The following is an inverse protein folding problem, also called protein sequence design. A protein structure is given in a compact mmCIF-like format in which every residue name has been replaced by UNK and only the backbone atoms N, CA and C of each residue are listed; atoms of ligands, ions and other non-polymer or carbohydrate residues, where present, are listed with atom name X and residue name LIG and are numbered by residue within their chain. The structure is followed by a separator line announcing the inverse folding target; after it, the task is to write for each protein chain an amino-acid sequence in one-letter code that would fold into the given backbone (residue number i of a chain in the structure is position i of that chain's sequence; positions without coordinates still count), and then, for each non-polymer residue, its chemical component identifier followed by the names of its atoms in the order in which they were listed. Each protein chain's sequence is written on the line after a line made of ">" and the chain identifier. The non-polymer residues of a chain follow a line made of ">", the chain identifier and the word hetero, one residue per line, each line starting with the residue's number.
data_IF_937008872106
#
_entry.id   IF_937008872106
#
_cell.length_a   1.000
_cell.length_b   1.000
_cell.length_c   1.000
_cell.angle_alpha   90.00
_cell.angle_beta   90.00
_cell.angle_gamma   90.00
#
_symmetry.space_group_name_H-M   'P 1'
#
loop_
_entity.id
_entity.type
_entity.pdbx_description
1 polymer ?
#
# COMPACT_ATOMS: atom_id res chain seq x y z
N UNK A 1 -20.44 -7.39 -21.73
CA UNK A 1 -20.04 -7.05 -20.77
C UNK A 1 -18.68 -7.87 -19.94
N UNK A 2 -17.63 -8.30 -20.46
CA UNK A 2 -16.92 -8.97 -19.94
C UNK A 2 -15.86 -8.44 -18.67
N UNK A 3 -15.48 -9.30 -17.66
CA UNK A 3 -14.77 -8.76 -16.45
C UNK A 3 -13.41 -9.60 -16.26
N UNK A 4 -12.59 -8.78 -16.49
CA UNK A 4 -11.28 -10.51 -16.41
C UNK A 4 -10.43 -9.72 -14.79
N UNK A 5 -10.25 -10.36 -13.75
CA UNK A 5 -9.28 -10.07 -13.09
C UNK A 5 -8.66 -10.59 -12.23
N UNK A 6 -7.59 -10.37 -11.87
CA UNK A 6 -6.00 -10.66 -11.65
C UNK A 6 -5.99 -10.43 -10.33
N UNK A 7 -6.08 -11.69 -9.81
CA UNK A 7 -6.33 -11.37 -8.49
C UNK A 7 -5.16 -12.93 -7.57
N UNK A 8 -4.18 -12.96 -7.18
CA UNK A 8 -3.21 -12.06 -6.72
C UNK A 8 -2.14 -11.77 -7.80
N UNK A 9 -1.87 -10.22 -8.13
CA UNK A 9 -1.41 -9.37 -8.55
C UNK A 9 0.00 -10.17 -8.60
N UNK A 10 0.99 -10.78 -8.95
CA UNK A 10 2.52 -10.72 -8.70
C UNK A 10 3.32 -10.50 -8.96
N UNK A 11 4.54 -10.56 -8.68
CA UNK A 11 5.74 -10.10 -8.92
C UNK A 11 5.45 -8.42 -8.43
N UNK A 12 5.10 -7.93 -7.33
CA UNK A 12 4.83 -6.90 -6.55
C UNK A 12 5.05 -6.93 -5.17
N UNK A 13 5.43 -5.48 -4.24
CA UNK A 13 5.22 -5.73 -2.87
C UNK A 13 3.77 -5.60 -2.78
N UNK A 14 3.40 -6.60 -1.25
CA UNK A 14 1.72 -6.03 -0.80
C UNK A 14 0.61 -7.10 -1.54
N UNK A 15 -0.70 -6.79 -1.28
CA UNK A 15 -1.54 -6.75 -2.35
C UNK A 15 -1.75 -6.49 -2.61
N UNK A 16 -2.25 -6.96 -4.03
CA UNK A 16 -3.21 -6.29 -4.97
C UNK A 16 -4.31 -6.77 -5.67
N UNK A 17 -5.26 -6.47 -6.16
CA UNK A 17 -6.22 -7.28 -7.16
C UNK A 17 -6.33 -5.78 -8.46
N UNK A 18 -6.25 -6.55 -9.46
CA UNK A 18 -7.12 -5.34 -10.56
C UNK A 18 -8.06 -5.98 -11.83
N UNK A 19 -9.02 -5.24 -11.59
CA UNK A 19 -10.08 -5.80 -12.34
C UNK A 19 -10.58 -4.85 -13.80
N UNK A 20 -10.52 -5.39 -15.01
CA UNK A 20 -10.59 -4.90 -16.40
C UNK A 20 -12.19 -5.29 -16.68
N UNK A 21 -12.48 -3.94 -17.07
CA UNK A 21 -14.17 -4.13 -18.20
C UNK A 21 -14.27 -3.95 -19.18
N UNK A 22 -14.38 -4.65 -20.21
CA UNK A 22 -14.14 -4.56 -21.58
C UNK A 22 -15.66 -4.51 -22.16
N UNK A 23 -15.20 -4.06 -23.37
CA UNK A 23 -16.68 -3.00 -23.98
C UNK A 23 -17.70 -4.00 -25.11
N UNK A 24 -18.30 -4.18 -25.85
CA UNK A 24 -18.50 -5.53 -26.65
C UNK A 24 -18.05 -5.52 -28.04
N UNK A 25 -16.87 -5.04 -28.01
CA UNK A 25 -15.76 -4.97 -29.12
C UNK A 25 -14.51 -5.22 -28.38
N UNK A 26 -14.16 -5.65 -27.05
CA UNK A 26 -13.43 -6.03 -26.34
C UNK A 26 -12.00 -5.21 -26.01
N UNK A 27 -12.68 -4.28 -26.51
CA UNK A 27 -11.84 -2.81 -25.68
C UNK A 27 -11.95 -2.53 -24.04
N UNK A 28 -10.81 -1.96 -23.41
CA UNK A 28 -10.73 -1.72 -22.39
C UNK A 28 -11.86 -0.23 -22.22
N UNK A 29 -12.81 -0.67 -21.17
CA UNK A 29 -13.80 0.49 -20.65
C UNK A 29 -13.34 1.38 -19.49
N UNK A 30 -13.42 0.08 -18.40
CA UNK A 30 -12.69 0.89 -17.76
C UNK A 30 -11.48 -0.45 -16.45
N UNK A 31 -10.53 0.09 -16.01
CA UNK A 31 -9.85 -0.19 -14.86
C UNK A 31 -9.57 0.01 -13.71
N UNK A 32 -9.39 -1.11 -12.50
CA UNK A 32 -9.55 -0.68 -10.66
C UNK A 32 -8.64 -1.67 -10.55
N UNK A 33 -7.54 -0.42 -9.89
CA UNK A 33 -6.91 -1.49 -8.73
C UNK A 33 -7.52 -1.38 -7.08
N UNK A 34 -7.08 -2.26 -6.50
CA UNK A 34 -8.25 -2.45 -5.40
C UNK A 34 -6.70 -2.68 -4.23
N UNK A 35 -6.21 -2.06 -3.50
CA UNK A 35 -5.92 -2.24 -2.56
C UNK A 35 -6.92 -2.88 -1.23
N UNK A 36 -6.64 -4.04 -0.51
CA UNK A 36 -7.22 -4.88 -0.34
C UNK A 36 -6.98 -5.20 1.49
N UNK A 37 -5.76 -4.85 1.50
CA UNK A 37 -5.24 -4.73 3.00
C UNK A 37 -5.03 -3.17 3.70
N UNK A 38 -5.38 -3.61 5.12
CA UNK A 38 -5.45 -2.58 6.13
C UNK A 38 -4.52 -3.15 7.15
N UNK A 39 -3.76 -1.72 7.53
CA UNK A 39 -2.82 -1.75 8.92
C UNK A 39 -3.41 -1.44 9.92
N UNK A 40 -3.03 0.52 9.28
CA UNK A 40 -3.45 1.32 10.34
C UNK A 40 -2.22 1.66 11.21
N UNK A 41 -1.36 2.16 11.20
CA UNK A 41 -0.05 2.21 11.77
C UNK A 41 -0.26 3.74 12.05
N UNK A 42 -1.30 4.63 11.72
CA UNK A 42 -1.42 6.08 12.21
C UNK A 42 -1.90 6.03 13.48
N UNK A 43 -2.96 5.35 13.43
CA UNK A 43 -3.43 4.86 14.80
C UNK A 43 -3.03 4.64 16.03
N UNK A 44 -1.66 3.37 15.61
CA UNK A 44 -1.01 2.65 16.71
C UNK A 44 -0.18 3.68 16.95
N UNK A 45 0.23 4.87 16.32
CA UNK A 45 0.95 5.94 16.63
C UNK A 45 0.72 6.84 17.97
N UNK A 46 -0.49 7.08 17.68
CA UNK A 46 -1.52 8.16 18.84
C UNK A 46 -0.91 7.33 19.90
N UNK A 47 -0.88 8.15 20.75
CA UNK A 47 -0.13 8.21 22.74
C UNK A 47 1.16 7.72 22.59
N UNK A 48 1.63 7.06 21.40
CA UNK A 48 3.41 6.44 21.56
C UNK A 48 4.21 7.26 21.91
N UNK A 49 5.65 7.20 22.63
CA UNK A 49 6.75 7.96 22.97
C UNK A 49 7.42 8.67 20.78
N UNK A 50 7.63 9.73 20.80
CA UNK A 50 7.96 9.90 19.69
C UNK A 50 9.46 9.37 18.86
N UNK A 51 10.02 9.00 19.74
CA UNK A 51 11.40 8.54 19.56
C UNK A 51 11.41 7.18 19.01
N UNK A 52 10.11 6.01 19.50
CA UNK A 52 9.85 5.15 18.55
C UNK A 52 9.10 4.98 17.45
N UNK A 53 8.67 6.05 17.25
CA UNK A 53 8.20 6.11 15.63
C UNK A 53 9.54 5.80 14.26
N UNK A 54 10.46 5.91 14.76
CA UNK A 54 11.25 5.85 13.47
C UNK A 54 11.99 4.11 13.74
N UNK A 55 11.38 3.48 14.93
CA UNK A 55 11.59 1.79 14.86
C UNK A 55 10.61 1.45 14.48
N UNK A 56 9.18 1.78 14.64
CA UNK A 56 7.65 1.23 13.77
C UNK A 56 7.44 1.14 12.51
N UNK A 57 7.77 2.76 12.41
CA UNK A 57 7.31 2.85 11.18
C UNK A 57 7.40 2.39 9.94
N UNK A 58 9.16 1.61 10.00
CA UNK A 58 9.78 1.04 8.86
C UNK A 58 9.09 -0.33 8.51
N UNK A 59 8.28 -0.84 9.34
CA UNK A 59 7.19 -2.06 9.62
C UNK A 59 6.60 -1.95 8.37
N UNK A 60 5.96 -0.59 8.07
CA UNK A 60 4.91 -0.19 7.38
C UNK A 60 5.43 -1.23 5.57
N UNK A 61 6.68 -1.34 5.28
CA UNK A 61 6.96 -1.59 3.61
C UNK A 61 8.54 -2.47 3.77
N UNK A 62 8.38 -3.65 4.08
CA UNK A 62 9.41 -4.52 3.68
C UNK A 62 10.97 -4.41 2.74
N UNK A 63 10.31 -3.78 1.59
CA UNK A 63 11.12 -3.01 0.19
C UNK A 63 11.73 -1.61 0.52
N UNK A 64 11.04 -0.44 1.15
CA UNK A 64 10.95 0.94 1.30
C UNK A 64 11.10 1.45 2.77
N UNK A 65 11.80 -0.08 3.61
CA UNK A 65 12.17 0.28 5.07
C UNK A 65 12.91 1.62 5.67
N UNK A 66 14.25 1.16 4.89
CA UNK A 66 14.78 2.83 5.15
C UNK A 66 14.50 4.15 4.78
N UNK A 67 14.25 4.04 3.63
CA UNK A 67 13.02 5.48 3.34
C UNK A 67 11.66 5.84 4.44
N UNK A 68 11.04 4.90 4.98
CA UNK A 68 9.98 4.92 6.19
C UNK A 68 10.69 5.44 7.15
N UNK A 69 11.98 4.70 7.25
CA UNK A 69 12.90 5.28 8.96
C UNK A 69 13.53 6.22 8.92
N UNK A 70 14.10 6.92 7.61
CA UNK A 70 14.38 8.43 7.35
C UNK A 70 13.88 9.60 7.30
N UNK A 71 12.50 9.18 6.15
CA UNK A 71 10.83 10.26 7.03
C UNK A 71 10.75 10.51 8.32
N UNK A 72 10.79 9.27 9.27
CA UNK A 72 10.41 9.64 10.63
C UNK A 72 11.50 9.94 11.68
N UNK A 73 12.81 9.79 11.09
CA UNK A 73 13.72 10.73 11.86
C UNK A 73 13.70 12.09 11.46
N UNK A 74 13.40 12.18 10.15
CA UNK A 74 13.51 13.90 10.27
C UNK A 74 12.68 14.65 10.64
N UNK A 75 11.08 13.89 10.36
CA UNK A 75 10.23 14.44 11.86
C UNK A 75 9.90 14.50 12.67
N UNK A 76 10.62 13.81 13.62
CA UNK A 76 10.98 13.27 15.42
C UNK A 76 12.12 14.87 15.43
N UNK A 77 12.84 14.97 14.49
CA UNK A 77 14.05 15.74 14.38
C UNK A 77 13.92 17.25 14.93
N UNK A 78 12.27 17.28 13.81
CA UNK A 78 11.83 18.72 13.86
C UNK A 78 11.43 19.11 15.14
#
# INVERSE_FOLDING_TARGET
>A
MVKVTMEPVTRIEGHAKITVHLDEAGNVEDTRLHVMEFRGFEKFLQGRPIEEAPRIVPRICGICDVQHHLASAKAVDA
#
